data_IF_961707887141
#
_entry.id   IF_961707887141
#
_cell.length_a   1.000
_cell.length_b   1.000
_cell.length_c   1.000
_cell.angle_alpha   90.00
_cell.angle_beta   90.00
_cell.angle_gamma   90.00
#
_symmetry.space_group_name_H-M   'P 1'
#
loop_
_entity.id
_entity.type
_entity.pdbx_description
1 polymer ?
#
# COMPACT_ATOMS: atom_id res chain seq x y z
N UNK A 1 -19.57 18.95 2.34
CA UNK A 1 -17.90 17.85 2.28
C UNK A 1 -17.90 16.44 2.39
N UNK A 2 -17.76 15.20 1.53
CA UNK A 2 -17.59 14.26 1.42
C UNK A 2 -16.97 13.55 2.01
N UNK A 3 -17.04 13.24 3.03
CA UNK A 3 -16.17 12.18 4.07
C UNK A 3 -15.12 11.53 2.98
N UNK A 4 -14.18 11.95 3.05
CA UNK A 4 -12.94 11.11 2.36
C UNK A 4 -12.93 9.70 3.62
N UNK A 5 -13.45 8.93 3.41
CA UNK A 5 -13.28 7.78 4.40
C UNK A 5 -11.37 7.55 4.27
N UNK A 6 -11.03 7.15 5.27
CA UNK A 6 -9.72 6.77 5.39
C UNK A 6 -9.33 5.54 4.71
N UNK A 7 -8.17 5.08 4.10
CA UNK A 7 -7.50 3.89 3.70
C UNK A 7 -7.30 3.29 4.36
N UNK A 8 -7.76 1.56 3.78
CA UNK A 8 -7.77 0.64 5.11
C UNK A 8 -6.35 0.06 5.32
N UNK A 9 -5.80 -1.05 5.92
CA UNK A 9 -4.66 -1.52 6.44
C UNK A 9 -4.65 -2.62 4.96
N UNK A 10 -5.91 -3.06 4.41
CA UNK A 10 -5.57 -3.97 3.50
C UNK A 10 -4.86 -4.34 2.05
N UNK A 11 -4.74 -2.50 1.69
CA UNK A 11 -3.97 -2.05 1.09
C UNK A 11 -2.80 -2.05 0.46
N UNK A 12 -1.97 -2.39 2.08
CA UNK A 12 -0.70 -2.31 2.53
C UNK A 12 0.03 -3.39 2.54
N UNK A 13 -1.22 -4.36 3.11
CA UNK A 13 -0.70 -6.32 2.93
C UNK A 13 -1.07 -6.94 1.64
N UNK A 14 -1.30 -6.09 0.73
CA UNK A 14 -1.56 -6.44 -0.82
C UNK A 14 -0.76 -6.05 -1.64
N UNK A 15 0.00 -5.01 -1.22
CA UNK A 15 1.38 -4.60 -1.58
C UNK A 15 2.87 -5.36 -1.02
N UNK A 16 2.74 -5.78 -0.01
CA UNK A 16 3.92 -6.59 0.46
C UNK A 16 4.15 -8.17 -0.79
N UNK A 17 2.33 -8.42 -0.48
CA UNK A 17 2.14 -9.95 -0.89
C UNK A 17 1.94 -9.82 -2.85
N UNK A 18 1.84 -8.65 -3.28
CA UNK A 18 2.09 -8.74 -4.88
C UNK A 18 3.19 -8.85 -5.88
N UNK A 19 4.32 -8.53 -5.79
CA UNK A 19 5.80 -8.40 -5.94
C UNK A 19 5.78 -10.48 -5.89
N UNK A 20 5.68 -10.74 -4.84
CA UNK A 20 5.79 -12.44 -5.05
C UNK A 20 5.07 -13.83 -5.98
N UNK A 21 3.96 -13.09 -4.86
CA UNK A 21 2.81 -14.04 -5.73
C UNK A 21 2.39 -13.94 -7.35
N UNK A 22 2.85 -12.51 -8.01
CA UNK A 22 3.06 -12.16 -9.20
C UNK A 22 4.63 -12.69 -9.66
N UNK A 23 5.67 -12.93 -9.29
CA UNK A 23 6.98 -13.32 -9.97
C UNK A 23 6.88 -14.97 -9.53
N UNK A 24 6.19 -15.56 -8.33
CA UNK A 24 5.59 -16.92 -8.40
C UNK A 24 4.43 -17.52 -9.48
N UNK A 25 3.75 -16.95 -9.62
CA UNK A 25 2.67 -17.42 -11.35
C UNK A 25 3.71 -17.58 -12.39
N UNK A 26 4.33 -16.18 -12.40
CA UNK A 26 5.47 -16.23 -14.17
C UNK A 26 6.12 -17.45 -13.93
N UNK A 27 6.40 -17.78 -12.49
CA UNK A 27 7.41 -19.00 -12.44
C UNK A 27 7.01 -20.38 -12.98
N UNK A 28 5.41 -20.47 -12.89
CA UNK A 28 4.90 -21.57 -13.13
C UNK A 28 4.87 -22.02 -14.55
N UNK A 29 4.99 -20.65 -15.37
CA UNK A 29 5.04 -20.83 -16.54
C UNK A 29 5.78 -22.18 -17.34
N UNK A 30 6.49 -22.89 -16.33
CA UNK A 30 7.09 -23.96 -16.60
C UNK A 30 6.07 -25.47 -16.44
N UNK A 31 4.94 -24.79 -16.06
CA UNK A 31 4.07 -26.28 -16.04
C UNK A 31 3.03 -26.09 -16.95
N UNK A 32 2.48 -25.19 -16.63
CA UNK A 32 0.78 -24.64 -17.53
C UNK A 32 1.40 -23.62 -18.66
N UNK A 33 2.53 -22.95 -19.18
CA UNK A 33 2.62 -22.40 -20.19
C UNK A 33 3.01 -21.02 -20.35
N UNK A 34 3.53 -20.15 -21.33
CA UNK A 34 3.23 -18.84 -20.89
C UNK A 34 2.06 -18.11 -20.66
N UNK A 35 1.23 -18.42 -22.12
CA UNK A 35 -0.12 -17.88 -21.94
C UNK A 35 -0.68 -17.65 -21.03
N UNK A 36 -0.98 -18.92 -19.77
CA UNK A 36 -1.75 -19.21 -18.76
C UNK A 36 -1.27 -18.23 -17.58
N UNK A 37 -0.12 -18.38 -18.01
CA UNK A 37 0.87 -17.76 -16.88
C UNK A 37 0.82 -16.07 -16.56
N UNK A 38 0.66 -15.81 -18.01
CA UNK A 38 0.60 -13.86 -18.25
C UNK A 38 -1.22 -13.94 -18.01
N UNK A 39 -1.88 -14.59 -18.27
CA UNK A 39 -3.49 -14.58 -17.81
C UNK A 39 -3.56 -14.59 -16.34
N UNK A 40 -2.85 -15.45 -15.78
CA UNK A 40 -3.14 -15.47 -14.43
C UNK A 40 -2.17 -14.29 -13.68
N UNK A 41 -1.17 -14.00 -14.11
CA UNK A 41 -1.02 -12.82 -13.69
C UNK A 41 -2.24 -11.32 -13.44
N UNK A 42 -2.89 -10.93 -15.10
CA UNK A 42 -4.03 -9.90 -15.06
C UNK A 42 -4.61 -10.13 -14.08
N UNK A 43 -4.96 -11.82 -14.00
CA UNK A 43 -6.00 -11.89 -12.83
C UNK A 43 -5.86 -11.17 -11.50
N UNK A 44 -4.43 -11.44 -11.17
CA UNK A 44 -3.73 -11.53 -9.88
C UNK A 44 -4.06 -9.99 -9.55
N UNK A 45 -3.49 -9.11 -10.75
CA UNK A 45 -3.09 -7.67 -10.95
C UNK A 45 -4.91 -7.10 -10.64
N UNK A 46 -5.63 -7.44 -10.88
CA UNK A 46 -7.23 -6.95 -11.15
C UNK A 46 -7.70 -7.11 -9.22
N UNK A 47 -7.37 -8.53 -9.65
CA UNK A 47 -7.75 -9.54 -8.12
C UNK A 47 -6.97 -8.59 -6.88
N UNK A 48 -5.95 -8.16 -6.60
CA UNK A 48 -5.09 -7.23 -5.75
C UNK A 48 -6.40 -5.84 -5.93
N UNK A 49 -6.15 -5.15 -6.88
CA UNK A 49 -6.80 -4.01 -7.23
C UNK A 49 -8.54 -3.89 -6.53
N UNK A 50 -9.08 -4.99 -6.86
CA UNK A 50 -10.56 -4.84 -6.41
C UNK A 50 -9.70 -5.28 -4.74
N UNK A 51 -9.42 -6.10 -4.24
CA UNK A 51 -9.23 -6.07 -2.80
C UNK A 51 -8.65 -5.19 -1.92
N UNK A 52 -7.69 -4.31 -2.92
CA UNK A 52 -7.01 -2.84 -1.84
C UNK A 52 -8.82 -1.92 -1.94
N UNK A 53 -9.21 -1.85 -2.86
CA UNK A 53 -10.33 -0.72 -3.09
C UNK A 53 -11.51 -1.08 -1.86
N UNK A 54 -11.89 -2.33 -1.90
CA UNK A 54 -12.67 -3.22 -0.96
C UNK A 54 -12.09 -2.87 0.56
N UNK A 55 -10.99 -3.37 0.81
CA UNK A 55 -10.50 -2.71 2.04
C UNK A 55 -10.30 -1.78 2.87
N UNK A 56 -10.47 -0.76 1.51
CA UNK A 56 -10.50 0.44 1.76
C UNK A 56 -12.03 1.38 2.68
N UNK A 57 -12.40 0.39 2.31
CA UNK A 57 -13.89 0.77 3.31
C UNK A 57 -13.94 -0.07 4.22
N UNK A 58 -13.75 -0.63 4.16
CA UNK A 58 -13.83 -1.75 5.80
C UNK A 58 -13.15 -1.84 7.01
N UNK A 59 -12.04 -0.63 6.85
CA UNK A 59 -10.95 -0.53 8.18
C UNK A 59 -11.45 0.19 9.19
N UNK A 60 -11.60 -0.29 10.13
CA UNK A 60 -12.69 0.19 11.44
C UNK A 60 -10.67 0.42 12.38
N UNK A 61 -9.54 0.32 11.64
CA UNK A 61 -8.61 -0.05 12.69
C UNK A 61 -7.74 1.21 12.55
N UNK A 62 -7.00 1.55 13.74
CA UNK A 62 -5.50 2.08 13.41
C UNK A 62 -4.47 1.21 13.91
N UNK A 63 -3.22 1.64 13.23
CA UNK A 63 -2.17 0.94 13.20
C UNK A 63 -1.15 1.10 11.92
N UNK A 64 0.10 0.83 12.38
CA UNK A 64 1.42 1.01 11.52
C UNK A 64 0.78 1.07 9.93
N UNK A 65 0.11 0.05 8.87
CA UNK A 65 -0.28 -0.25 7.99
C UNK A 65 -1.75 0.55 7.43
N UNK A 66 -2.10 1.52 8.72
CA UNK A 66 -2.95 2.53 8.31
C UNK A 66 -2.17 4.05 8.13
N UNK A 67 -1.19 4.07 9.38
CA UNK A 67 -0.12 5.05 8.61
C UNK A 67 0.24 5.71 7.18
N UNK A 68 0.45 4.36 7.27
CA UNK A 68 1.53 3.72 5.69
C UNK A 68 0.41 4.36 4.70
N UNK A 69 -1.05 3.95 4.32
CA UNK A 69 -1.84 4.30 3.59
C UNK A 69 -2.37 5.92 3.40
N UNK A 70 -2.14 6.44 4.82
CA UNK A 70 -2.47 7.48 4.58
C UNK A 70 -1.23 8.62 4.29
N UNK A 71 -0.02 8.30 4.48
CA UNK A 71 1.06 9.01 3.65
C UNK A 71 1.00 8.90 2.64
N UNK A 72 0.57 7.80 1.89
CA UNK A 72 0.75 7.47 0.35
C UNK A 72 -0.45 8.70 -0.03
N UNK A 73 -1.52 8.60 0.25
CA UNK A 73 -2.56 9.25 0.16
C UNK A 73 -1.96 10.83 0.23
N UNK A 74 -1.69 11.24 1.32
CA UNK A 74 -0.80 12.50 1.46
C UNK A 74 0.30 13.00 0.12
N UNK A 75 1.37 11.84 -0.34
CA UNK A 75 2.31 11.69 -1.39
C UNK A 75 1.40 11.97 -2.86
N UNK A 76 0.44 10.74 -2.79
CA UNK A 76 -0.53 10.86 -3.80
C UNK A 76 -1.10 12.49 -5.15
N UNK A 77 -1.60 13.12 -3.51
CA UNK A 77 -2.24 14.54 -3.25
C UNK A 77 -0.80 15.33 -3.67
N UNK A 78 0.11 15.26 -3.37
CA UNK A 78 1.33 16.36 -3.48
C UNK A 78 1.48 17.51 -4.18
N UNK A 79 0.23 17.48 -5.62
CA UNK A 79 0.10 18.50 -6.65
C UNK A 79 -0.38 19.50 -5.95
N UNK A 80 -1.56 18.94 -5.26
CA UNK A 80 -2.59 19.88 -4.41
C UNK A 80 -2.03 20.39 -3.12
N UNK A 81 -1.22 19.95 -2.07
CA UNK A 81 -1.11 19.78 -0.44
C UNK A 81 0.52 19.87 -1.05
N UNK A 82 1.58 20.97 -1.18
CA UNK A 82 2.64 20.89 -0.78
C UNK A 82 3.14 20.21 -0.12
N UNK A 83 4.39 19.15 0.11
CA UNK A 83 5.21 18.05 1.02
C UNK A 83 6.60 18.49 0.98
N UNK A 84 6.61 18.14 2.32
CA UNK A 84 8.49 18.20 2.09
C UNK A 84 8.85 17.96 0.70
N UNK A 85 10.34 18.61 0.21
CA UNK A 85 10.92 18.58 -0.61
C UNK A 85 11.72 17.20 -0.49
N UNK A 86 12.44 16.89 0.64
CA UNK A 86 14.15 16.38 0.86
C UNK A 86 12.49 14.37 0.94
N UNK A 87 11.66 14.84 1.55
CA UNK A 87 10.79 13.22 2.06
C UNK A 87 10.29 13.06 0.40
N UNK A 88 9.46 14.26 -0.28
CA UNK A 88 9.53 13.38 -1.78
C UNK A 88 10.25 13.34 -2.71
N UNK A 89 11.23 13.55 -2.61
CA UNK A 89 12.64 12.68 -3.40
C UNK A 89 12.91 11.69 -2.65
N UNK A 90 12.51 11.00 -1.32
CA UNK A 90 13.63 9.85 -0.89
C UNK A 90 11.90 8.95 -1.33
N UNK A 91 10.35 9.49 -1.06
CA UNK A 91 9.89 8.93 -1.50
C UNK A 91 9.67 8.35 -3.14
N UNK A 92 10.16 9.08 -4.38
CA UNK A 92 9.90 8.72 -5.28
C UNK A 92 11.11 7.77 -6.14
N UNK A 93 12.14 8.03 -5.75
CA UNK A 93 13.64 7.21 -5.57
C UNK A 93 13.42 5.87 -5.22
N UNK A 94 12.72 5.65 -4.15
CA UNK A 94 12.49 4.64 -3.27
C UNK A 94 11.10 3.85 -4.19
N UNK A 95 10.18 4.56 -4.68
CA UNK A 95 8.94 3.82 -4.94
C UNK A 95 9.42 3.54 -6.57
N UNK A 96 10.46 3.99 -7.05
CA UNK A 96 11.09 3.56 -8.49
C UNK A 96 12.38 2.46 -8.51
N UNK A 97 13.10 2.39 -7.26
CA UNK A 97 13.88 1.07 -6.64
C UNK A 97 13.09 0.31 -6.47
N UNK A 98 11.71 0.38 -5.79
CA UNK A 98 10.78 -1.37 -6.13
C UNK A 98 10.32 -0.97 -7.13
N UNK A 99 9.79 -0.49 -7.83
CA UNK A 99 9.52 -1.11 -9.30
C UNK A 99 10.84 -1.13 -10.20
N UNK A 100 11.35 -0.99 -10.05
CA UNK A 100 12.84 -1.79 -10.87
C UNK A 100 13.30 -3.14 -10.52
N UNK A 101 13.45 -3.51 -9.15
CA UNK A 101 13.24 -4.27 -8.71
C UNK A 101 12.03 -5.50 -8.46
N UNK A 102 10.88 -5.19 -9.00
CA UNK A 102 10.02 -5.96 -9.08
C UNK A 102 9.88 -6.38 -10.22
N UNK A 103 10.16 -5.30 -10.92
CA UNK A 103 10.11 -6.25 -12.92
C UNK A 103 11.62 -7.17 -12.78
N UNK A 104 12.44 -6.73 -12.10
CA UNK A 104 13.75 -7.70 -11.98
C UNK A 104 13.41 -9.08 -11.80
N UNK A 105 12.57 -9.02 -10.63
CA UNK A 105 12.40 -10.44 -10.20
C UNK A 105 10.97 -11.19 -11.63
N UNK A 106 10.11 -10.34 -11.96
CA UNK A 106 9.47 -10.82 -12.96
C UNK A 106 10.03 -11.51 -13.97
N UNK A 107 11.16 -10.57 -14.49
CA UNK A 107 12.07 -11.53 -15.28
C UNK A 107 12.52 -12.71 -15.48
N UNK A 108 13.20 -12.54 -14.13
CA UNK A 108 13.61 -14.06 -13.35
C UNK A 108 12.66 -14.96 -13.64
N UNK A 109 11.46 -14.57 -13.16
CA UNK A 109 10.16 -15.73 -13.34
C UNK A 109 9.98 -16.55 -14.28
N UNK A 110 10.31 -15.16 -15.35
CA UNK A 110 9.77 -15.16 -16.78
C UNK A 110 10.71 -16.62 -17.82
N UNK A 111 12.24 -15.62 -17.32
CA UNK A 111 13.74 -16.51 -17.75
C UNK A 111 13.83 -18.14 -16.80
N UNK A 112 12.82 -18.34 -15.63
CA UNK A 112 13.03 -19.24 -14.55
C UNK A 112 14.81 -18.93 -14.16
N UNK A 113 15.22 -17.62 -13.75
CA UNK A 113 16.41 -17.73 -13.21
C UNK A 113 16.12 -17.49 -11.99
N UNK A 114 16.75 -18.15 -11.03
CA UNK A 114 16.90 -17.69 -9.56
C UNK A 114 17.34 -16.41 -8.94
N UNK A 115 18.65 -16.66 -9.97
CA UNK A 115 18.98 -15.10 -8.92
C UNK A 115 18.47 -13.88 -9.43
N UNK A 116 17.88 -13.87 -10.95
CA UNK A 116 17.15 -12.71 -11.49
C UNK A 116 15.98 -12.39 -9.93
N UNK A 117 15.11 -13.62 -10.15
CA UNK A 117 14.35 -13.87 -8.94
C UNK A 117 14.47 -12.95 -7.86
N UNK A 118 15.61 -13.63 -6.69
CA UNK A 118 15.46 -13.88 -5.88
C UNK A 118 16.36 -12.14 -5.43
N UNK A 119 17.57 -11.85 -6.15
CA UNK A 119 18.23 -10.54 -5.77
C UNK A 119 16.58 -9.55 -6.63
N UNK A 120 16.12 -9.50 -7.50
CA UNK A 120 15.00 -8.54 -7.61
C UNK A 120 14.12 -8.32 -6.23
N UNK A 121 13.69 -9.45 -6.16
CA UNK A 121 12.88 -9.76 -4.54
C UNK A 121 13.48 -8.65 -3.36
N UNK A 122 14.41 -9.20 -3.24
CA UNK A 122 15.59 -8.69 -2.23
C UNK A 122 15.25 -7.22 -2.44
N UNK A 123 16.19 -6.19 -3.39
CA UNK A 123 16.04 -5.32 -3.67
C UNK A 123 14.22 -4.39 -3.61
N UNK A 124 13.41 -5.08 -4.67
CA UNK A 124 12.08 -4.79 -4.13
C UNK A 124 11.81 -4.55 -2.57
N UNK A 125 11.89 -5.16 -1.97
CA UNK A 125 11.37 -5.44 -0.30
C UNK A 125 12.75 -4.30 0.37
N UNK A 126 13.64 -4.40 -0.07
CA UNK A 126 14.22 -3.60 1.18
C UNK A 126 13.89 -1.82 0.32
N UNK A 127 13.36 -2.11 -0.59
CA UNK A 127 13.16 -0.36 -1.19
C UNK A 127 11.84 -0.44 -0.30
N UNK A 128 10.59 -1.16 -0.63
CA UNK A 128 9.38 -1.00 0.00
C UNK A 128 9.11 -1.32 1.70
N UNK A 129 10.04 -1.64 2.33
CA UNK A 129 10.27 -1.21 4.12
C UNK A 129 10.71 -0.07 4.38
N UNK A 130 11.89 0.65 3.62
CA UNK A 130 12.17 1.90 3.86
C UNK A 130 11.09 3.03 3.26
N UNK A 131 10.66 2.69 1.83
CA UNK A 131 9.69 3.59 1.48
C UNK A 131 8.38 3.83 2.45
N UNK A 132 7.69 2.85 3.38
CA UNK A 132 6.76 2.25 4.41
C UNK A 132 7.40 3.08 5.56
N UNK A 133 8.38 3.36 5.84
CA UNK A 133 8.76 4.38 7.08
C UNK A 133 8.74 5.90 7.04
N UNK A 134 8.77 6.25 5.32
CA UNK A 134 9.04 7.08 4.72
C UNK A 134 7.41 7.56 4.76
N UNK A 135 6.86 7.00 4.36
CA UNK A 135 5.41 7.32 4.23
C UNK A 135 4.53 7.55 5.85
N UNK A 136 4.92 6.66 6.45
CA UNK A 136 4.79 6.75 7.85
C UNK A 136 5.14 8.14 8.65
N UNK A 137 6.47 8.37 8.23
CA UNK A 137 6.77 9.63 8.67
C UNK A 137 6.58 11.22 7.85
N UNK A 138 6.21 10.95 6.74
CA UNK A 138 5.42 11.91 5.95
C UNK A 138 4.33 12.10 7.04
N UNK A 139 3.22 10.94 6.97
CA UNK A 139 1.98 10.93 7.80
C UNK A 139 2.28 11.86 8.92
N UNK A 140 2.74 11.47 10.14
CA UNK A 140 2.88 12.46 11.15
C UNK A 140 3.55 13.68 10.81
N UNK A 141 4.20 13.80 10.19
CA UNK A 141 4.88 15.26 9.68
C UNK A 141 3.49 16.17 9.67
N UNK A 142 2.65 15.76 8.67
CA UNK A 142 1.51 16.53 7.65
C UNK A 142 0.22 16.35 8.72
N UNK A 143 -0.50 15.32 9.76
CA UNK A 143 -1.61 14.99 10.31
C UNK A 143 -1.55 16.66 11.33
N UNK A 144 -0.53 16.93 12.17
CA UNK A 144 -0.47 18.29 12.46
C UNK A 144 -0.38 19.54 12.23
N UNK A 145 0.04 19.57 10.45
CA UNK A 145 0.13 21.11 9.76
C UNK A 145 -1.04 21.45 8.99
N UNK A 146 -2.10 20.39 8.52
CA UNK A 146 -3.07 20.78 7.65
C UNK A 146 -4.09 20.29 8.48
N UNK A 147 -5.43 21.16 8.64
CA UNK A 147 -6.88 20.56 9.50
C UNK A 147 -7.45 19.43 8.40
N UNK A 148 -7.35 19.47 7.49
CA UNK A 148 -7.72 18.23 6.90
C UNK A 148 -7.58 16.69 7.16
N UNK A 149 -5.94 16.84 7.77
CA UNK A 149 -5.82 14.83 7.96
C UNK A 149 -5.86 15.28 9.04
N UNK A 150 -6.15 15.71 10.21
CA UNK A 150 -6.26 15.66 11.57
C UNK A 150 -7.32 14.84 12.24
N UNK A 151 -8.79 14.40 11.26
CA UNK A 151 -9.47 13.94 11.72
C UNK A 151 -9.71 12.48 10.88
N UNK A 152 -8.66 12.26 10.06
CA UNK A 152 -8.20 10.75 9.65
C UNK A 152 -8.17 9.35 10.61
N UNK A 153 -7.38 9.78 11.86
CA UNK A 153 -7.02 8.67 12.83
C UNK A 153 -8.26 8.87 13.89
N UNK A 154 -9.25 9.32 13.73
CA UNK A 154 -10.59 9.38 14.74
C UNK A 154 -11.50 8.67 14.10
N UNK A 155 -11.31 7.86 15.17
CA UNK A 155 -12.98 6.97 14.91
C UNK A 155 -14.43 8.35 15.50
N UNK A 156 -15.23 8.45 14.39
CA UNK A 156 -16.47 8.63 15.00
C UNK A 156 -17.41 7.55 16.35
N UNK A 157 -17.16 8.52 17.36
CA UNK A 157 -17.75 7.80 18.36
C UNK A 157 -19.22 8.30 18.08
N UNK A 158 -20.37 6.83 18.29
CA UNK A 158 -21.26 7.28 18.16
C UNK A 158 -21.92 7.70 19.70
N UNK A 159 -22.74 9.00 19.43
CA UNK A 159 -22.93 9.74 20.83
C UNK A 159 -24.50 8.89 21.14
N UNK A 160 -25.15 8.15 20.37
CA UNK A 160 -26.05 7.34 20.28
C UNK A 160 -26.20 6.07 20.69
N UNK A 161 -24.52 6.04 21.80
CA UNK A 161 -24.79 4.59 22.04
C UNK A 161 -25.39 4.39 23.35
N UNK A 162 -26.51 3.15 23.71
CA UNK A 162 -27.69 3.18 24.57
C UNK A 162 -26.87 3.19 26.38
N UNK A 163 -25.38 2.83 26.30
CA UNK A 163 -25.00 3.28 27.15
C UNK A 163 -25.35 4.53 28.44
N UNK A 164 -25.43 5.63 27.44
CA UNK A 164 -24.88 6.95 28.10
C UNK A 164 -26.40 7.61 28.69
N UNK A 165 -27.70 6.91 28.03
CA UNK A 165 -28.85 7.16 29.04
C UNK A 165 -28.98 5.99 30.24
N UNK A 166 -28.48 5.13 31.04
CA UNK A 166 -28.61 4.78 32.10
C UNK A 166 -27.70 5.80 33.38
N UNK A 167 -26.90 6.61 32.94
CA UNK A 167 -26.52 7.32 34.22
C UNK A 167 -27.40 8.10 34.40
N UNK A 168 -28.17 8.53 33.68
CA UNK A 168 -29.03 9.83 33.99
C UNK A 168 -30.82 9.76 34.85
N UNK A 169 -30.37 9.11 35.62
CA UNK A 169 -31.85 8.67 36.48
C UNK A 169 -31.33 7.60 37.60
#
# INVERSE_FOLDING_TARGET
MSSVKPAGALGTYVRIAGPSVVTAILWSHLWIGYVVSIVLVLIAILGFAALARVGARLSRGGGWATEVSFGERIWLNRLQTPVPQDINVALTTLYLAFLTGTLVAMTGGLTASPILTGTGLIVCYAAMTVHFHKLRQLYRAMKNKNPLYRFWSYSAQNDNTPKAKARAY
#
